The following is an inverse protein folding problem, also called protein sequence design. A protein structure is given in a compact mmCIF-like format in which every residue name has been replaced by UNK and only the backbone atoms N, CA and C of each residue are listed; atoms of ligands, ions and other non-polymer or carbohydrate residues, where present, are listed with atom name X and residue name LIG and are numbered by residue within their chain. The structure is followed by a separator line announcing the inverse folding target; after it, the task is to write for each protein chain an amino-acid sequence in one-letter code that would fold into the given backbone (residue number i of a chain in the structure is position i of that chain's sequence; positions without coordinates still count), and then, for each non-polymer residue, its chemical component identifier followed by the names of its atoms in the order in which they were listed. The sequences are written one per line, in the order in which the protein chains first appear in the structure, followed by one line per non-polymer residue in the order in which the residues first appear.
data_IF_792397405454
#
_entry.id   IF_792397405454
#
_cell.length_a   1.000
_cell.length_b   1.000
_cell.length_c   1.000
_cell.angle_alpha   90.00
_cell.angle_beta   90.00
_cell.angle_gamma   90.00
#
_symmetry.space_group_name_H-M   'P 1'
#
loop_
_entity.id
_entity.type
_entity.pdbx_description
1 polymer ?
#
# COMPACT_ATOMS: atom_id res chain seq x y z
N UNK A 1 29.60 23.02 0.26
CA UNK A 1 28.51 23.70 -0.69
C UNK A 1 27.46 22.77 -0.53
N UNK A 2 26.10 23.12 0.16
CA UNK A 2 25.05 22.34 0.33
C UNK A 2 24.55 21.88 -0.79
N UNK A 3 24.56 21.31 -1.19
CA UNK A 3 23.40 20.73 -2.43
C UNK A 3 22.28 20.58 -2.26
N UNK A 4 21.12 21.46 -2.95
CA UNK A 4 19.80 21.28 -2.10
C UNK A 4 19.40 19.88 -3.64
N UNK A 5 18.14 18.87 -2.47
CA UNK A 5 17.53 18.13 -3.21
C UNK A 5 16.96 18.54 -4.57
N UNK A 6 17.59 17.36 -5.80
CA UNK A 6 16.95 17.70 -6.83
C UNK A 6 15.62 17.60 -7.26
N UNK A 7 14.31 17.78 -7.99
CA UNK A 7 12.85 17.60 -8.21
C UNK A 7 13.35 16.05 -8.47
N UNK A 8 12.04 15.75 -7.29
CA UNK A 8 11.44 14.16 -6.97
C UNK A 8 11.69 13.72 -9.16
N UNK A 9 12.32 12.50 -9.24
CA UNK A 9 12.33 11.94 -10.61
C UNK A 9 11.24 10.47 -10.56
N UNK A 10 10.71 10.81 -11.53
CA UNK A 10 9.64 9.24 -11.82
C UNK A 10 10.25 8.22 -12.80
N UNK A 11 11.05 6.83 -11.89
CA UNK A 11 11.75 6.06 -13.47
C UNK A 11 10.60 5.30 -13.97
N UNK A 12 9.72 4.53 -13.31
CA UNK A 12 8.38 3.99 -13.93
C UNK A 12 7.38 3.95 -13.60
N UNK A 13 6.35 3.98 -13.90
CA UNK A 13 4.31 3.90 -14.04
C UNK A 13 4.15 3.13 -14.53
N UNK A 14 3.31 2.37 -13.83
CA UNK A 14 2.45 1.42 -14.34
C UNK A 14 0.80 1.72 -14.00
N UNK A 15 -0.36 1.63 -14.16
CA UNK A 15 -0.99 1.46 -13.66
C UNK A 15 -1.52 1.04 -11.71
N UNK A 16 -0.59 0.17 -11.50
CA UNK A 16 -0.71 -0.19 -10.22
C UNK A 16 0.30 -0.01 -9.46
N UNK A 17 1.72 0.41 -9.95
CA UNK A 17 3.17 0.91 -9.13
C UNK A 17 3.70 1.95 -10.21
N UNK A 18 4.43 3.15 -9.25
CA UNK A 18 5.14 3.85 -9.11
C UNK A 18 7.00 3.78 -8.80
N UNK A 19 7.54 4.00 -9.11
CA UNK A 19 9.20 4.36 -8.68
C UNK A 19 9.24 5.64 -9.05
N UNK A 20 9.77 5.77 -7.64
CA UNK A 20 10.41 7.78 -7.65
C UNK A 20 11.61 7.16 -7.34
N UNK A 21 12.72 8.24 -7.27
CA UNK A 21 13.89 8.25 -7.02
C UNK A 21 13.87 9.85 -6.54
N UNK A 22 14.80 9.75 -5.01
CA UNK A 22 15.01 11.12 -4.64
C UNK A 22 16.54 11.11 -4.07
N UNK A 23 17.08 11.98 -4.45
CA UNK A 23 18.49 12.13 -4.72
C UNK A 23 18.61 13.74 -4.93
N UNK A 24 19.94 14.55 -4.81
CA UNK A 24 21.11 13.35 -3.65
C UNK A 24 20.58 13.82 -2.33
N UNK A 25 20.63 13.24 -0.96
CA UNK A 25 20.57 12.90 0.43
C UNK A 25 21.65 12.88 0.75
N UNK A 26 21.96 13.15 1.95
CA UNK A 26 22.64 13.11 2.77
C UNK A 26 22.88 12.13 3.42
N UNK A 27 24.16 11.17 3.98
CA UNK A 27 23.78 10.19 4.50
C UNK A 27 23.33 9.59 5.92
N UNK A 28 22.31 8.60 5.82
CA UNK A 28 21.13 8.87 7.03
C UNK A 28 19.59 9.25 6.19
N UNK A 29 19.69 9.98 5.61
CA UNK A 29 18.73 11.07 5.39
C UNK A 29 17.59 10.30 4.89
N UNK A 30 17.77 9.26 3.50
CA UNK A 30 17.42 8.12 2.67
C UNK A 30 16.34 7.31 3.86
N UNK A 31 17.19 6.81 4.44
CA UNK A 31 15.84 6.00 5.48
C UNK A 31 15.43 6.86 6.35
N UNK A 32 15.92 7.96 7.26
CA UNK A 32 14.70 8.66 7.72
C UNK A 32 13.34 9.30 6.98
N UNK A 33 13.37 9.43 5.59
CA UNK A 33 12.74 9.75 4.55
C UNK A 33 11.57 8.55 4.28
N UNK A 34 13.17 7.59 3.57
CA UNK A 34 11.92 6.29 3.13
C UNK A 34 10.71 5.48 4.27
N UNK A 35 11.54 5.33 5.50
CA UNK A 35 11.09 4.59 6.67
C UNK A 35 9.49 5.67 6.94
N UNK A 36 9.45 6.81 6.79
CA UNK A 36 8.81 7.87 7.66
C UNK A 36 7.53 7.20 6.21
N UNK A 37 7.64 7.81 4.95
CA UNK A 37 6.99 7.55 3.58
C UNK A 37 6.21 6.32 4.12
N UNK A 38 6.95 4.90 4.03
CA UNK A 38 6.58 3.89 3.71
C UNK A 38 5.29 3.36 5.29
N UNK A 39 5.72 4.13 6.14
CA UNK A 39 4.62 4.62 7.14
C UNK A 39 3.26 4.80 7.10
N UNK A 40 3.36 5.89 6.48
CA UNK A 40 2.78 6.88 5.73
C UNK A 40 1.26 6.38 4.67
N UNK A 41 2.39 6.16 3.81
CA UNK A 41 1.70 5.34 2.45
C UNK A 41 0.63 3.80 2.87
N UNK A 42 1.28 3.37 3.94
CA UNK A 42 0.36 2.41 4.49
C UNK A 42 -0.60 2.45 5.24
N UNK A 43 -0.74 2.87 6.25
CA UNK A 43 -1.11 3.33 7.42
C UNK A 43 -2.24 4.58 7.87
N UNK A 44 -1.87 5.74 6.37
CA UNK A 44 -2.77 7.34 6.67
C UNK A 44 -3.10 7.42 5.13
N UNK A 45 -3.31 6.45 4.35
CA UNK A 45 -3.97 6.36 3.03
C UNK A 45 -5.39 5.41 3.67
N UNK A 46 -6.51 6.19 3.35
CA UNK A 46 -7.92 5.43 3.42
C UNK A 46 -8.30 5.01 2.29
N UNK A 47 -8.79 3.82 3.19
CA UNK A 47 -9.34 2.84 1.99
C UNK A 47 -10.51 1.60 2.30
N UNK A 48 -11.11 1.54 1.99
CA UNK A 48 -12.06 0.70 2.06
C UNK A 48 -11.96 -0.77 1.88
N UNK A 49 -12.83 -1.40 3.12
CA UNK A 49 -12.70 -3.07 2.65
C UNK A 49 -13.78 -3.53 3.39
N UNK A 50 -14.15 -4.77 2.80
CA UNK A 50 -15.57 -5.92 3.46
C UNK A 50 -14.82 -5.97 4.56
N UNK A 51 -15.92 -5.60 6.12
CA UNK A 51 -15.44 -6.39 7.20
C UNK A 51 -16.55 -7.30 7.74
N UNK A 52 -17.51 -7.36 7.31
CA UNK A 52 -18.37 -8.39 7.61
C UNK A 52 -19.38 -8.61 6.46
N UNK A 53 -19.78 -10.21 6.02
CA UNK A 53 -20.81 -10.68 5.20
C UNK A 53 -21.76 -11.45 5.77
N UNK A 54 -23.02 -11.42 5.79
CA UNK A 54 -24.17 -12.90 6.34
C UNK A 54 -24.73 -12.90 5.32
N UNK A 55 -24.66 -14.35 5.15
CA UNK A 55 -25.01 -15.46 4.10
C UNK A 55 -26.60 -16.00 5.07
N UNK A 56 -27.42 -15.86 3.73
CA UNK A 56 -28.99 -16.84 4.52
C UNK A 56 -28.74 -18.35 4.12
N UNK A 57 -28.79 -18.66 5.77
CA UNK A 57 -29.21 -20.00 5.74
C UNK A 57 -27.20 -20.88 6.28
N UNK A 58 -26.71 -19.91 6.33
CA UNK A 58 -25.25 -20.06 6.59
C UNK A 58 -24.55 -19.77 7.99
N UNK A 59 -24.47 -21.09 8.66
CA UNK A 59 -24.21 -20.75 10.62
C UNK A 59 -22.74 -19.98 10.76
N UNK A 60 -21.68 -20.60 9.85
CA UNK A 60 -20.19 -20.46 10.08
C UNK A 60 -19.23 -20.20 9.16
N UNK A 61 -18.35 -19.69 8.90
CA UNK A 61 -17.69 -19.54 7.70
C UNK A 61 -16.99 -20.78 7.38
N UNK A 62 -17.42 -21.76 7.56
CA UNK A 62 -17.12 -23.23 6.91
C UNK A 62 -18.10 -24.24 6.89
N UNK A 63 -19.72 -23.00 6.67
CA UNK A 63 -20.51 -23.68 5.58
C UNK A 63 -20.45 -24.18 4.53
N UNK A 64 -20.78 -25.27 4.06
CA UNK A 64 -21.12 -25.47 2.02
C UNK A 64 -22.47 -25.18 2.39
N UNK A 65 -22.69 -24.35 1.23
CA UNK A 65 -23.83 -23.81 0.55
C UNK A 65 -24.51 -25.14 -0.38
N UNK A 66 -25.39 -25.64 -0.56
CA UNK A 66 -25.47 -26.60 -1.83
C UNK A 66 -25.91 -25.66 -3.12
N UNK A 67 -24.98 -26.23 -4.21
CA UNK A 67 -24.94 -25.48 -5.55
C UNK A 67 -24.08 -24.39 -5.80
N UNK A 68 -23.31 -24.19 -4.69
CA UNK A 68 -22.04 -23.17 -4.90
C UNK A 68 -20.70 -24.17 -4.80
N UNK A 69 -20.00 -23.55 -5.94
CA UNK A 69 -18.80 -24.25 -6.25
C UNK A 69 -17.63 -23.86 -5.18
N UNK A 70 -17.16 -22.75 -5.04
CA UNK A 70 -16.75 -22.43 -4.15
C UNK A 70 -16.96 -22.36 -2.66
N UNK A 71 -15.70 -22.32 -1.62
CA UNK A 71 -16.46 -22.53 -0.52
C UNK A 71 -15.87 -21.34 0.40
#
# INVERSE_FOLDING_TARGET
MITLPDSIKILDKDAKKILFEIRPLYPGYGITIGNTLRRVLLSSIEGAAITQVRIKGVSNEFSTIPGIKED
#
